data_IF_275026739156
#
_entry.id   IF_275026739156
#
_cell.length_a   1.000
_cell.length_b   1.000
_cell.length_c   1.000
_cell.angle_alpha   90.00
_cell.angle_beta   90.00
_cell.angle_gamma   90.00
#
_symmetry.space_group_name_H-M   'P 1'
#
loop_
_entity.id
_entity.type
_entity.pdbx_description
1 polymer ?
#
# COMPACT_ATOMS: atom_id res chain seq x y z
N UNK A 1 32.05 -2.26 37.14
CA UNK A 1 31.60 -0.86 36.85
C UNK A 1 31.00 -1.32 35.97
N UNK A 2 29.39 -1.26 35.78
CA UNK A 2 28.29 -1.74 34.73
C UNK A 2 28.75 -0.36 33.96
N UNK A 3 29.06 -0.49 32.77
CA UNK A 3 29.23 0.45 31.64
C UNK A 3 27.42 0.81 31.41
N UNK A 4 26.98 1.88 31.66
CA UNK A 4 25.67 2.51 31.53
C UNK A 4 25.95 3.27 30.12
N UNK A 5 25.02 2.16 29.45
CA UNK A 5 24.87 3.09 27.37
C UNK A 5 24.90 4.50 27.98
N UNK A 6 25.30 5.68 27.56
CA UNK A 6 25.00 6.49 27.68
C UNK A 6 23.48 7.12 26.76
N UNK A 7 22.30 7.90 27.41
CA UNK A 7 21.26 7.69 26.98
C UNK A 7 21.59 8.59 25.32
N UNK A 8 21.24 7.39 24.64
CA UNK A 8 21.17 8.01 22.99
C UNK A 8 20.27 9.87 22.50
N UNK A 9 20.99 10.46 22.25
CA UNK A 9 20.64 12.18 21.85
C UNK A 9 19.18 12.38 21.53
N UNK A 10 18.25 12.72 21.48
CA UNK A 10 17.28 12.83 20.76
C UNK A 10 17.29 13.24 19.00
N UNK A 11 16.88 13.05 18.54
CA UNK A 11 16.78 13.38 17.00
C UNK A 11 15.67 13.93 16.18
N UNK A 12 15.70 14.55 15.98
CA UNK A 12 14.08 15.18 15.04
C UNK A 12 13.95 15.33 13.92
N UNK A 13 12.83 14.78 12.94
CA UNK A 13 12.42 14.76 11.75
C UNK A 13 11.03 15.78 11.74
N UNK A 14 11.11 16.01 10.46
CA UNK A 14 9.95 16.71 9.87
C UNK A 14 9.08 15.43 8.63
N UNK A 15 9.51 14.97 8.23
CA UNK A 15 9.41 14.00 6.86
C UNK A 15 8.77 12.61 7.64
N UNK A 16 7.68 12.37 6.70
CA UNK A 16 7.49 10.77 6.60
C UNK A 16 7.27 10.20 5.11
N UNK A 17 8.15 9.17 4.92
CA UNK A 17 8.78 8.70 3.87
C UNK A 17 7.63 7.11 3.47
N UNK A 18 7.53 7.01 2.45
CA UNK A 18 6.80 5.55 1.72
C UNK A 18 7.76 5.85 0.80
N UNK A 19 7.83 4.13 0.56
CA UNK A 19 8.93 3.32 -0.03
C UNK A 19 8.16 1.94 -0.62
N UNK A 20 7.55 2.11 -1.86
CA UNK A 20 7.07 0.61 -2.36
C UNK A 20 7.84 -0.50 -2.61
N UNK A 21 7.64 -1.45 -1.83
CA UNK A 21 8.48 -2.71 -1.62
C UNK A 21 8.77 -3.74 -2.87
N UNK A 22 6.98 -3.56 -2.90
CA UNK A 22 6.57 -4.73 -4.23
C UNK A 22 5.37 -4.58 -4.18
N UNK A 23 5.00 -4.33 -5.72
CA UNK A 23 3.91 -4.68 -6.27
C UNK A 23 3.53 -5.81 -7.31
N UNK A 24 1.89 -6.32 -7.04
CA UNK A 24 1.85 -7.20 -8.23
C UNK A 24 0.38 -6.65 -8.71
N UNK A 25 0.35 -5.13 -9.20
CA UNK A 25 -0.46 -4.64 -9.51
C UNK A 25 -0.52 -4.34 -11.16
N UNK A 26 -1.47 -4.35 -11.61
CA UNK A 26 -1.51 -3.90 -13.54
C UNK A 26 -2.68 -3.47 -14.13
N UNK A 27 -3.11 -2.68 -14.48
CA UNK A 27 -4.40 -2.47 -15.41
C UNK A 27 -4.65 -3.74 -15.97
N UNK A 28 -3.82 -4.48 -16.35
CA UNK A 28 -4.55 -5.96 -17.35
C UNK A 28 -4.80 -6.59 -16.44
N UNK A 29 -4.52 -6.70 -15.07
CA UNK A 29 -5.36 -7.59 -14.06
C UNK A 29 -6.79 -6.88 -13.46
N UNK A 30 -7.06 -6.05 -13.62
CA UNK A 30 -8.39 -5.47 -13.24
C UNK A 30 -9.61 -6.06 -14.81
N UNK A 31 -8.70 -5.56 -16.00
CA UNK A 31 -9.47 -5.97 -17.02
C UNK A 31 -9.89 -7.51 -17.08
N UNK A 32 -8.77 -8.11 -16.81
CA UNK A 32 -8.93 -9.61 -17.09
C UNK A 32 -10.24 -10.22 -15.47
N UNK A 33 -9.77 -9.38 -14.50
CA UNK A 33 -10.54 -9.99 -13.53
C UNK A 33 -12.03 -9.53 -13.65
N UNK A 34 -12.06 -8.48 -14.67
CA UNK A 34 -13.44 -7.48 -14.84
C UNK A 34 -13.99 -8.65 -16.10
N UNK A 35 -13.22 -8.74 -16.88
CA UNK A 35 -13.70 -9.80 -18.15
C UNK A 35 -14.30 -10.99 -18.10
N UNK A 36 -13.60 -11.96 -17.38
CA UNK A 36 -14.04 -13.25 -16.68
C UNK A 36 -15.29 -13.20 -16.53
N UNK A 37 -16.02 -11.87 -15.49
CA UNK A 37 -17.34 -12.31 -16.11
C UNK A 37 -18.40 -12.46 -17.13
N UNK A 38 -17.95 -11.32 -17.89
CA UNK A 38 -18.39 -11.38 -19.66
C UNK A 38 -18.14 -12.71 -20.60
N UNK A 39 -16.95 -12.81 -20.49
CA UNK A 39 -15.94 -13.31 -21.71
C UNK A 39 -15.56 -14.67 -21.01
N UNK A 40 -15.50 -15.06 -20.43
CA UNK A 40 -15.25 -16.59 -19.57
C UNK A 40 -13.24 -16.72 -20.36
N UNK A 41 -13.11 -18.12 -20.78
CA UNK A 41 -11.71 -18.19 -20.63
C UNK A 41 -11.07 -17.32 -21.84
N UNK A 42 -11.74 -16.40 -22.78
CA UNK A 42 -11.38 -16.02 -24.04
C UNK A 42 -10.83 -14.49 -23.02
N UNK A 43 -11.17 -14.17 -21.86
CA UNK A 43 -9.88 -12.89 -21.83
C UNK A 43 -8.86 -13.00 -21.96
N UNK A 44 -7.86 -13.87 -22.38
CA UNK A 44 -5.84 -13.87 -22.31
C UNK A 44 -6.09 -13.65 -23.63
N UNK A 45 -6.52 -13.57 -24.89
CA UNK A 45 -6.44 -13.01 -25.70
C UNK A 45 -6.59 -11.72 -26.26
N UNK A 46 -7.38 -11.12 -25.45
CA UNK A 46 -7.99 -9.62 -25.67
C UNK A 46 -7.45 -8.70 -25.02
N UNK A 47 -7.09 -8.91 -24.02
CA UNK A 47 -6.04 -8.01 -22.74
C UNK A 47 -5.09 -6.71 -23.81
N UNK A 48 -4.83 -7.24 -24.65
CA UNK A 48 -3.40 -7.22 -25.23
C UNK A 48 -4.05 -6.30 -26.56
N UNK A 49 -5.44 -6.54 -27.21
CA UNK A 49 -5.27 -6.00 -28.14
C UNK A 49 -5.37 -4.45 -28.76
N UNK A 50 -6.47 -3.73 -27.83
CA UNK A 50 -6.92 -2.06 -27.77
C UNK A 50 -6.59 -1.26 -26.55
N UNK A 51 -5.71 -0.27 -26.69
CA UNK A 51 -5.45 0.00 -25.34
C UNK A 51 -6.65 1.15 -25.27
N UNK A 52 -7.36 1.34 -25.95
CA UNK A 52 -8.37 2.74 -26.03
C UNK A 52 -9.67 2.12 -25.05
N UNK A 53 -10.14 0.81 -25.84
CA UNK A 53 -11.28 0.00 -25.50
C UNK A 53 -10.54 -0.26 -23.66
N UNK A 54 -9.68 -0.40 -23.42
CA UNK A 54 -9.42 -0.72 -22.17
C UNK A 54 -9.40 0.30 -21.07
N UNK A 55 -9.00 1.39 -21.53
CA UNK A 55 -9.15 2.57 -20.77
C UNK A 55 -10.77 3.42 -20.19
N UNK A 56 -11.66 2.88 -21.77
CA UNK A 56 -13.18 3.04 -21.75
C UNK A 56 -13.48 1.64 -20.15
N UNK A 57 -13.14 0.89 -20.56
CA UNK A 57 -13.73 -0.52 -19.40
C UNK A 57 -13.15 0.22 -18.13
N UNK A 58 -12.07 0.31 -17.87
CA UNK A 58 -11.38 0.83 -16.68
C UNK A 58 -12.74 1.75 -15.80
N UNK A 59 -12.94 3.36 -16.82
CA UNK A 59 -14.01 4.31 -16.25
C UNK A 59 -14.83 3.80 -16.00
N UNK A 60 -15.68 2.71 -17.39
CA UNK A 60 -17.00 2.24 -16.79
C UNK A 60 -17.44 1.63 -15.43
N UNK A 61 -16.23 0.62 -15.04
CA UNK A 61 -16.02 0.33 -13.81
C UNK A 61 -16.19 1.03 -12.54
N UNK A 62 -15.27 2.02 -13.09
CA UNK A 62 -15.09 3.71 -12.13
C UNK A 62 -16.34 3.92 -11.69
N UNK A 63 -16.78 4.54 -13.01
CA UNK A 63 -18.62 5.38 -12.88
C UNK A 63 -19.75 4.05 -11.89
N UNK A 64 -19.60 2.64 -12.53
CA UNK A 64 -20.72 2.22 -11.72
C UNK A 64 -20.38 1.76 -10.52
N UNK A 65 -19.04 2.08 -10.33
CA UNK A 65 -18.69 1.74 -8.81
C UNK A 65 -18.65 0.31 -8.95
N UNK A 66 -17.93 -0.70 -9.66
CA UNK A 66 -17.80 -1.61 -9.66
C UNK A 66 -16.48 -2.03 -9.39
N UNK A 67 -16.10 -2.14 -7.80
CA UNK A 67 -14.86 -2.45 -7.19
C UNK A 67 -14.28 -3.26 -6.94
N UNK A 68 -14.86 -4.81 -7.40
CA UNK A 68 -14.04 -6.24 -6.70
C UNK A 68 -13.16 -6.43 -8.04
N UNK A 69 -13.09 -5.94 -9.23
CA UNK A 69 -11.95 -6.41 -10.38
C UNK A 69 -10.77 -5.55 -9.87
N UNK A 70 -10.84 -4.32 -8.50
CA UNK A 70 -9.78 -3.50 -8.55
C UNK A 70 -8.91 -4.86 -7.31
N UNK A 71 -9.51 -5.37 -6.00
CA UNK A 71 -8.97 -5.91 -4.99
C UNK A 71 -8.33 -7.20 -5.62
N UNK A 72 -8.02 -7.45 -7.11
CA UNK A 72 -7.23 -8.80 -7.38
C UNK A 72 -5.66 -8.14 -7.61
N UNK A 73 -5.46 -6.77 -6.92
CA UNK A 73 -4.07 -6.64 -6.98
C UNK A 73 -3.29 -6.77 -5.62
N UNK A 74 -2.28 -6.02 -5.70
CA UNK A 74 -1.39 -6.63 -4.16
C UNK A 74 -0.47 -5.26 -3.92
N UNK A 75 0.03 -4.74 -2.89
CA UNK A 75 1.10 -3.51 -2.98
C UNK A 75 1.55 -3.57 -1.33
N UNK A 76 3.06 -3.88 -1.14
CA UNK A 76 3.34 -3.44 -0.35
C UNK A 76 4.26 -2.35 0.08
N UNK A 77 4.02 -1.50 0.94
CA UNK A 77 4.76 0.05 1.39
C UNK A 77 5.62 -0.50 2.62
N UNK A 78 6.97 0.11 2.95
CA UNK A 78 7.49 0.68 4.05
C UNK A 78 7.41 1.74 4.33
N UNK A 79 6.46 1.83 5.38
CA UNK A 79 6.44 3.53 5.76
C UNK A 79 7.34 4.12 6.91
N UNK A 80 7.56 5.06 6.84
CA UNK A 80 8.25 5.74 8.48
C UNK A 80 7.42 6.73 8.59
N UNK A 81 6.53 7.01 9.50
CA UNK A 81 6.14 8.01 9.83
C UNK A 81 5.91 8.22 11.67
N UNK A 82 5.27 9.29 12.18
CA UNK A 82 5.10 9.33 13.62
C UNK A 82 4.17 8.42 13.88
N UNK A 83 3.87 8.06 15.25
CA UNK A 83 3.16 7.18 15.52
C UNK A 83 1.24 7.48 15.99
N UNK A 84 1.25 8.62 15.79
CA UNK A 84 0.19 9.55 15.69
C UNK A 84 -0.66 9.42 14.69
N UNK A 85 0.27 9.64 13.24
CA UNK A 85 0.39 9.38 11.86
C UNK A 85 -0.10 7.66 11.72
N UNK A 86 0.41 6.67 12.33
CA UNK A 86 0.08 5.44 12.42
C UNK A 86 -1.15 4.53 13.11
N UNK A 87 -1.69 5.37 13.83
CA UNK A 87 -3.09 5.07 15.02
C UNK A 87 -4.08 5.45 14.20
N UNK A 88 -4.03 6.81 13.13
CA UNK A 88 -5.28 6.86 12.13
C UNK A 88 -4.63 5.95 10.65
N UNK A 89 -3.45 5.92 10.37
CA UNK A 89 -3.56 4.44 9.18
C UNK A 89 -4.02 3.21 9.19
N UNK A 90 -3.79 2.83 10.25
CA UNK A 90 -4.30 1.78 10.95
C UNK A 90 -5.65 1.23 11.27
N UNK A 91 -6.34 2.13 11.07
CA UNK A 91 -8.08 2.40 10.61
C UNK A 91 -8.72 1.55 9.69
N UNK A 92 -7.76 1.61 8.87
CA UNK A 92 -8.27 0.89 7.41
C UNK A 92 -7.96 -0.60 7.18
N UNK A 93 -9.12 -0.88 7.80
CA UNK A 93 -8.88 -2.57 8.07
C UNK A 93 -9.48 -3.55 7.41
N UNK A 94 -9.69 -3.14 5.64
CA UNK A 94 -9.84 -3.41 4.27
C UNK A 94 -9.15 -3.19 3.36
N UNK A 95 -8.38 -4.29 2.91
CA UNK A 95 -7.07 -4.35 1.75
C UNK A 95 -5.95 -3.79 2.67
N UNK A 96 -5.74 -4.05 3.32
CA UNK A 96 -4.26 -3.40 4.47
C UNK A 96 -3.83 -4.66 5.63
N UNK A 97 -2.82 -4.94 5.39
CA UNK A 97 -2.14 -6.16 6.29
C UNK A 97 -1.04 -5.36 6.62
N UNK A 98 -1.05 -5.07 7.87
CA UNK A 98 0.44 -4.30 8.98
C UNK A 98 1.09 -5.13 9.75
N UNK A 99 2.53 -4.89 9.26
CA UNK A 99 3.49 -5.23 10.32
C UNK A 99 4.56 -4.15 10.89
N UNK A 100 4.46 -3.59 11.95
CA UNK A 100 4.83 -2.42 12.59
C UNK A 100 6.38 -3.04 13.85
N UNK A 101 7.31 -2.35 13.68
CA UNK A 101 8.09 -2.04 15.22
C UNK A 101 7.60 -1.98 16.31
N UNK A 102 8.15 -2.84 17.19
CA UNK A 102 7.43 -3.28 18.23
C UNK A 102 8.53 -3.13 19.37
N UNK A 103 7.83 -1.85 20.24
CA UNK A 103 8.76 -1.06 21.12
C UNK A 103 8.95 -2.38 22.38
N UNK A 104 7.69 -3.26 22.37
CA UNK A 104 8.52 -4.77 23.66
C UNK A 104 9.48 -5.20 22.94
N UNK A 105 9.84 -5.65 22.11
CA UNK A 105 11.05 -6.54 21.90
C UNK A 105 12.16 -5.68 21.44
N UNK A 106 12.40 -4.73 21.03
CA UNK A 106 13.54 -3.57 20.54
C UNK A 106 13.40 -2.34 21.21
N UNK A 107 15.03 -2.14 21.16
CA UNK A 107 14.80 -0.51 21.88
C UNK A 107 14.55 0.62 20.89
N UNK A 108 13.78 1.67 21.24
CA UNK A 108 13.02 1.94 20.05
C UNK A 108 14.29 3.54 19.94
N UNK A 109 14.82 3.41 18.49
CA UNK A 109 15.44 5.12 18.42
C UNK A 109 14.86 6.13 18.95
N UNK A 110 15.42 7.43 19.74
CA UNK A 110 15.14 8.37 20.34
C UNK A 110 14.36 9.39 18.91
N UNK A 111 13.74 8.85 17.67
CA UNK A 111 13.74 9.59 16.87
C UNK A 111 12.13 10.38 16.94
N UNK A 112 11.85 12.18 16.84
CA UNK A 112 10.74 12.33 17.19
C UNK A 112 10.39 13.28 15.85
N UNK A 113 9.34 13.26 15.51
CA UNK A 113 8.40 14.42 14.68
C UNK A 113 8.21 15.71 15.49
N UNK A 114 8.62 16.10 14.56
CA UNK A 114 8.45 18.30 14.28
C UNK A 114 7.72 19.11 13.02
N UNK A 115 6.23 19.55 13.50
CA UNK A 115 6.43 20.02 12.27
C UNK A 115 7.27 21.38 11.57
N UNK A 116 7.76 21.66 10.59
CA UNK A 116 8.63 22.27 10.11
C UNK A 116 8.20 23.93 9.96
#
# INVERSE_FOLDING_TARGET
MTDTPEPAKPHFRSDVTVELVKSDARDADVLFAARVSTAGEQSLEEVTKDPERSKGLINYLMRDRHGSPFEHNSMTFFISAPIFVFREFMRHRVGWSYNEESGRYRELEPVFYVPG
#
